data_IF_061919908066
#
_entry.id   IF_061919908066
#
_cell.length_a   1.000
_cell.length_b   1.000
_cell.length_c   1.000
_cell.angle_alpha   90.00
_cell.angle_beta   90.00
_cell.angle_gamma   90.00
#
_symmetry.space_group_name_H-M   'P 1'
#
loop_
_entity.id
_entity.type
_entity.pdbx_description
1 polymer ?
#
# COMPACT_ATOMS: atom_id res chain seq x y z
N UNK A 1 -24.84 14.10 29.47
CA UNK A 1 -23.99 14.37 28.52
C UNK A 1 -23.14 13.70 27.33
N UNK A 2 -24.04 13.51 26.53
CA UNK A 2 -24.17 12.50 25.59
C UNK A 2 -22.35 11.96 25.01
N UNK A 3 -21.83 11.28 24.84
CA UNK A 3 -20.65 11.45 24.48
C UNK A 3 -20.77 10.82 22.62
N UNK A 4 -20.35 12.01 21.85
CA UNK A 4 -20.17 11.90 20.44
C UNK A 4 -19.49 10.43 19.82
N UNK A 5 -20.86 9.92 18.97
CA UNK A 5 -19.92 8.46 18.66
C UNK A 5 -19.39 8.84 17.75
N UNK A 6 -17.86 8.15 17.90
CA UNK A 6 -16.88 8.11 16.97
C UNK A 6 -17.55 7.58 15.57
N UNK A 7 -16.74 9.17 14.54
CA UNK A 7 -16.88 8.83 13.36
C UNK A 7 -15.61 8.48 12.54
N UNK A 8 -15.42 7.26 11.94
CA UNK A 8 -13.81 7.98 11.36
C UNK A 8 -13.61 8.74 10.33
N UNK A 9 -14.86 8.43 9.51
CA UNK A 9 -15.20 9.02 7.96
C UNK A 9 -14.57 10.49 8.25
N UNK A 10 -15.10 11.11 9.32
CA UNK A 10 -15.03 12.76 9.99
C UNK A 10 -13.56 13.24 10.30
N UNK A 11 -12.74 11.93 11.21
CA UNK A 11 -11.73 12.15 11.69
C UNK A 11 -10.13 11.77 10.15
N UNK A 12 -10.71 10.51 9.45
CA UNK A 12 -9.50 10.39 8.78
C UNK A 12 -8.83 10.93 8.36
N UNK A 13 -9.32 11.80 7.07
CA UNK A 13 -9.02 12.90 6.40
C UNK A 13 -8.19 13.70 7.21
N UNK A 14 -8.85 14.58 8.09
CA UNK A 14 -8.45 15.25 8.87
C UNK A 14 -6.49 15.25 9.07
N UNK A 15 -6.78 13.51 9.87
CA UNK A 15 -5.40 12.87 10.36
C UNK A 15 -4.52 12.87 9.33
N UNK A 16 -4.75 12.03 8.23
CA UNK A 16 -3.95 11.61 7.35
C UNK A 16 -3.13 13.11 6.52
N UNK A 17 -3.80 14.24 6.34
CA UNK A 17 -3.23 15.45 5.98
C UNK A 17 -2.82 15.99 7.44
N UNK A 18 -2.94 15.99 8.64
CA UNK A 18 -2.17 16.91 9.22
C UNK A 18 -1.00 15.92 9.61
N UNK A 19 -0.76 14.41 9.16
CA UNK A 19 0.35 13.94 9.35
C UNK A 19 0.93 14.04 7.80
N UNK A 20 0.62 14.18 6.86
CA UNK A 20 1.43 13.87 6.03
C UNK A 20 2.23 15.87 5.36
N UNK A 21 1.22 16.53 5.71
CA UNK A 21 1.66 17.82 5.77
C UNK A 21 2.63 18.42 6.63
N UNK A 22 2.53 17.79 7.92
CA UNK A 22 3.60 17.78 9.04
C UNK A 22 4.98 17.09 8.97
N UNK A 23 4.75 15.91 7.32
CA UNK A 23 6.13 15.34 7.34
C UNK A 23 6.11 14.34 8.52
N UNK A 24 5.67 13.40 9.27
CA UNK A 24 5.37 12.67 10.33
C UNK A 24 6.26 11.52 9.97
N UNK A 25 5.92 11.22 8.96
CA UNK A 25 6.37 9.98 8.65
C UNK A 25 8.06 9.80 7.47
N UNK A 26 8.54 10.92 7.36
CA UNK A 26 9.82 11.12 6.68
C UNK A 26 10.85 11.12 8.37
N UNK A 27 12.12 9.81 7.57
CA UNK A 27 12.75 10.06 8.22
C UNK A 27 14.08 9.85 7.47
N UNK A 28 15.26 10.57 8.28
CA UNK A 28 16.35 10.67 7.69
C UNK A 28 17.87 10.19 8.69
N UNK A 29 18.60 9.89 7.78
CA UNK A 29 19.99 9.60 8.34
C UNK A 29 20.11 11.38 9.61
N UNK A 30 20.10 10.04 11.39
CA UNK A 30 20.64 11.21 11.94
C UNK A 30 21.32 10.46 13.44
N UNK A 31 22.43 11.07 13.02
CA UNK A 31 23.58 10.70 14.42
C UNK A 31 22.94 10.37 15.84
N UNK A 32 22.62 11.44 16.33
CA UNK A 32 22.12 11.62 17.37
C UNK A 32 20.63 11.03 17.63
N UNK A 33 19.96 10.09 16.90
CA UNK A 33 18.85 9.48 17.47
C UNK A 33 18.86 7.88 16.77
N UNK A 34 18.62 6.70 17.99
CA UNK A 34 18.79 5.63 17.66
C UNK A 34 17.86 5.16 16.20
N UNK A 35 18.29 4.68 15.01
CA UNK A 35 17.85 4.39 14.19
C UNK A 35 16.63 2.80 14.34
N UNK A 36 15.84 2.81 13.83
CA UNK A 36 14.54 1.61 13.76
C UNK A 36 14.29 1.48 12.64
N UNK A 37 14.34 0.39 11.80
CA UNK A 37 13.51 0.32 10.11
C UNK A 37 12.88 -0.88 10.71
N UNK A 38 11.72 -0.79 9.79
CA UNK A 38 11.24 -1.89 9.18
C UNK A 38 10.99 -1.95 8.08
N UNK A 39 11.05 -3.36 7.57
CA UNK A 39 9.95 -3.15 5.92
C UNK A 39 9.24 -3.91 5.57
N UNK A 40 8.43 -3.55 4.98
CA UNK A 40 7.12 -3.91 5.05
C UNK A 40 7.30 -5.08 3.96
N UNK A 41 6.36 -6.46 3.53
CA UNK A 41 6.57 -7.24 3.16
C UNK A 41 5.52 -6.57 1.97
N UNK A 42 6.13 -6.33 0.97
CA UNK A 42 5.40 -5.66 0.06
C UNK A 42 4.34 -6.39 -1.27
N UNK A 43 3.06 -6.07 -0.73
CA UNK A 43 1.51 -6.61 -1.70
C UNK A 43 1.83 -6.94 -3.27
N UNK A 44 1.26 -7.85 -3.19
CA UNK A 44 1.27 -8.33 -4.93
C UNK A 44 0.26 -7.31 -5.52
N UNK A 45 0.34 -6.71 -6.65
CA UNK A 45 -0.80 -5.55 -7.52
C UNK A 45 -1.56 -6.43 -8.09
N UNK A 46 -1.97 -7.73 -7.31
CA UNK A 46 -2.95 -8.64 -8.18
C UNK A 46 -4.62 -8.86 -7.85
N UNK A 47 -4.50 -7.58 -6.70
CA UNK A 47 -5.61 -7.03 -6.32
C UNK A 47 -6.02 -6.43 -5.13
N UNK A 48 -7.27 -6.07 -4.54
CA UNK A 48 -7.47 -4.88 -3.33
C UNK A 48 -6.89 -5.83 -2.35
N UNK A 49 -6.45 -4.71 -1.48
CA UNK A 49 -5.88 -5.79 -0.43
C UNK A 49 -6.92 -6.29 1.04
N UNK A 50 -6.14 -7.16 1.39
CA UNK A 50 -7.57 -8.23 2.45
C UNK A 50 -6.93 -8.46 3.92
N UNK A 51 -7.90 -9.05 4.29
CA UNK A 51 -7.84 -8.79 5.88
C UNK A 51 -6.46 -9.62 6.55
N UNK A 52 -5.58 -10.28 5.88
CA UNK A 52 -3.94 -10.41 5.59
C UNK A 52 -3.18 -9.68 5.93
N UNK A 53 -3.96 -8.42 4.87
CA UNK A 53 -2.31 -7.31 4.72
C UNK A 53 -2.93 -6.45 6.00
N UNK A 54 -4.15 -6.58 6.38
CA UNK A 54 -5.08 -5.56 7.82
C UNK A 54 -4.30 -5.59 9.04
N UNK A 55 -3.82 -7.39 8.77
CA UNK A 55 -3.25 -7.99 10.18
C UNK A 55 -1.96 -7.80 10.33
N UNK A 56 -1.38 -7.51 9.26
CA UNK A 56 0.62 -7.82 8.87
C UNK A 56 0.99 -6.13 9.31
N UNK A 57 -0.09 -5.33 8.87
CA UNK A 57 0.64 -3.93 8.45
C UNK A 57 0.21 -3.00 10.19
N UNK A 58 -1.01 -3.29 10.65
CA UNK A 58 -0.97 -2.80 12.17
C UNK A 58 -0.17 -3.51 13.09
N UNK A 59 0.38 -4.36 13.25
CA UNK A 59 1.61 -5.04 13.87
C UNK A 59 2.68 -4.48 13.85
N UNK A 60 2.93 -4.13 12.11
CA UNK A 60 4.32 -3.57 11.91
C UNK A 60 4.11 -1.94 12.44
N UNK A 61 3.16 -1.31 12.51
CA UNK A 61 2.56 0.19 12.64
C UNK A 61 2.78 0.41 14.25
N UNK A 62 2.34 -0.28 15.13
CA UNK A 62 2.27 -0.44 16.33
C UNK A 62 3.46 0.07 16.69
N UNK A 63 4.69 -0.91 16.27
CA UNK A 63 5.39 -0.68 16.76
C UNK A 63 6.67 0.37 16.27
N UNK A 64 6.03 0.81 15.11
CA UNK A 64 6.61 1.68 14.68
C UNK A 64 6.71 3.46 14.77
N UNK A 65 5.32 3.15 15.72
CA UNK A 65 4.60 4.71 16.72
C UNK A 65 5.47 4.36 17.72
N UNK A 66 5.45 3.26 18.59
CA UNK A 66 5.97 3.30 19.82
C UNK A 66 7.18 3.56 20.06
N UNK A 67 8.34 3.31 18.89
CA UNK A 67 9.56 3.78 18.75
C UNK A 67 9.71 5.43 18.64
N UNK A 68 8.89 5.55 17.64
CA UNK A 68 9.07 6.80 17.49
C UNK A 68 8.94 7.85 18.96
N UNK A 69 7.78 7.28 19.72
CA UNK A 69 7.34 7.71 20.92
C UNK A 69 8.60 8.20 21.48
N UNK A 70 9.68 6.98 21.62
CA UNK A 70 10.74 6.60 22.66
C UNK A 70 11.47 7.61 21.76
N UNK A 71 11.72 8.43 20.94
CA UNK A 71 12.78 9.00 20.24
C UNK A 71 13.79 8.69 19.45
N UNK A 72 13.18 7.23 19.10
CA UNK A 72 14.02 6.67 17.96
C UNK A 72 13.26 7.24 16.27
N UNK A 73 15.07 7.41 15.74
CA UNK A 73 14.73 7.98 13.67
C UNK A 73 13.91 6.53 13.34
N UNK A 74 12.84 6.53 13.03
CA UNK A 74 12.32 5.02 13.00
C UNK A 74 11.54 5.47 11.51
N UNK A 75 11.78 4.77 10.63
CA UNK A 75 11.47 4.20 9.06
C UNK A 75 10.26 3.48 8.75
N UNK A 76 9.37 3.41 8.35
CA UNK A 76 8.77 2.12 8.26
C UNK A 76 8.51 2.36 6.65
N UNK A 77 9.38 1.05 6.05
CA UNK A 77 9.49 1.51 4.72
C UNK A 77 8.32 0.43 3.62
N UNK A 78 7.60 1.31 3.05
CA UNK A 78 6.52 0.58 1.93
C UNK A 78 6.89 0.31 0.63
N UNK A 79 6.38 -0.82 -0.03
CA UNK A 79 6.43 -0.97 -1.07
C UNK A 79 5.26 -1.94 -1.89
N UNK A 80 5.62 -2.38 -3.52
CA UNK A 80 4.80 -2.88 -3.54
C UNK A 80 5.52 -3.99 -4.77
N UNK A 81 5.02 -5.13 -4.59
CA UNK A 81 5.16 -6.45 -5.68
C UNK A 81 4.26 -6.39 -6.86
N UNK A 82 5.30 -5.87 -8.09
CA UNK A 82 4.80 -6.31 -9.19
C UNK A 82 3.95 -7.69 -9.77
N UNK A 83 4.90 -8.50 -9.59
CA UNK A 83 4.41 -9.89 -9.29
C UNK A 83 4.08 -10.37 -10.63
N UNK A 84 5.12 -10.43 -11.28
CA UNK A 84 4.57 -10.23 -13.23
C UNK A 84 3.53 -11.08 -13.43
N UNK A 85 4.14 -12.40 -13.13
CA UNK A 85 3.46 -13.23 -13.43
C UNK A 85 1.93 -13.65 -12.68
N UNK A 86 2.12 -13.37 -12.32
CA UNK A 86 0.53 -13.10 -10.95
C UNK A 86 -0.23 -12.24 -11.47
N UNK A 87 0.01 -10.99 -11.20
CA UNK A 87 -0.62 -10.07 -11.89
C UNK A 87 -1.06 -10.14 -13.84
N UNK A 88 0.40 -10.45 -14.88
CA UNK A 88 -0.09 -10.88 -16.06
C UNK A 88 -1.39 -12.24 -16.13
N UNK A 89 -1.78 -13.22 -15.09
CA UNK A 89 -2.76 -14.03 -14.69
C UNK A 89 -4.03 -13.61 -15.00
N UNK A 90 -3.98 -12.59 -14.01
CA UNK A 90 -5.10 -11.51 -13.46
C UNK A 90 -6.02 -10.96 -14.74
N UNK A 91 -4.80 -9.72 -15.63
CA UNK A 91 -5.41 -9.21 -16.34
C UNK A 91 -6.15 -9.98 -17.31
N UNK A 92 -5.32 -11.05 -17.83
CA UNK A 92 -5.71 -12.20 -19.07
C UNK A 92 -6.81 -12.45 -19.08
N UNK A 93 -7.16 -12.99 -17.18
CA UNK A 93 -8.58 -13.62 -16.69
C UNK A 93 -9.72 -12.85 -17.06
N UNK A 94 -9.62 -11.02 -16.50
CA UNK A 94 -10.43 -9.60 -16.98
C UNK A 94 -10.65 -9.72 -18.34
N UNK A 95 -9.56 -9.74 -19.15
CA UNK A 95 -9.64 -9.59 -20.64
C UNK A 95 -10.71 -10.63 -21.14
N UNK A 96 -10.71 -11.77 -20.72
CA UNK A 96 -10.95 -12.83 -21.30
C UNK A 96 -12.80 -13.08 -20.83
N UNK A 97 -12.95 -12.85 -19.72
CA UNK A 97 -13.97 -12.75 -19.09
C UNK A 97 -14.97 -11.46 -19.20
N UNK A 98 -14.49 -10.13 -19.55
CA UNK A 98 -14.96 -8.94 -20.21
C UNK A 98 -15.05 -9.04 -22.29
N UNK A 99 -14.23 -9.44 -22.62
CA UNK A 99 -14.14 -9.31 -24.06
C UNK A 99 -13.92 -10.51 -24.93
N UNK A 100 -13.28 -12.03 -24.18
CA UNK A 100 -13.49 -13.52 -24.70
C UNK A 100 -12.17 -13.09 -25.66
N UNK A 101 -11.79 -12.89 -25.50
CA UNK A 101 -10.62 -12.82 -25.94
C UNK A 101 -9.33 -13.02 -25.28
N UNK A 102 -8.00 -13.58 -25.73
CA UNK A 102 -7.09 -14.08 -25.27
C UNK A 102 -5.89 -13.13 -25.31
N UNK A 103 -4.44 -13.46 -24.88
CA UNK A 103 -3.29 -12.19 -24.95
C UNK A 103 -2.92 -12.54 -26.56
N UNK A 104 -3.38 -13.49 -27.47
CA UNK A 104 -2.76 -14.16 -28.65
C UNK A 104 -4.13 -13.28 -29.47
N UNK A 105 -4.89 -12.62 -29.13
CA UNK A 105 -5.72 -11.97 -30.22
C UNK A 105 -5.30 -10.55 -30.20
N UNK A 106 -4.73 -10.16 -28.30
CA UNK A 106 -4.72 -8.33 -28.49
C UNK A 106 -3.02 -8.31 -29.11
N UNK A 107 -2.11 -9.09 -28.92
CA UNK A 107 -0.74 -8.63 -28.75
C UNK A 107 -0.36 -7.94 -27.44
N UNK A 108 1.28 -9.01 -27.72
CA UNK A 108 2.11 -8.09 -26.72
C UNK A 108 2.25 -7.10 -26.18
N UNK A 109 1.63 -5.91 -27.10
CA UNK A 109 2.18 -4.53 -27.07
C UNK A 109 0.66 -4.46 -26.30
N UNK A 110 -0.72 -4.08 -26.99
CA UNK A 110 -1.87 -4.60 -25.96
C UNK A 110 -2.30 -5.00 -24.56
N UNK A 111 -1.73 -6.29 -24.33
CA UNK A 111 -1.54 -7.16 -23.36
C UNK A 111 -0.64 -5.96 -22.24
N UNK A 112 0.97 -5.48 -22.58
CA UNK A 112 1.28 -4.81 -21.40
C UNK A 112 1.02 -3.34 -20.90
N UNK A 113 0.21 -3.05 -21.93
CA UNK A 113 -0.44 -1.49 -22.39
C UNK A 113 -1.60 -1.88 -20.95
N UNK A 114 -2.30 -2.99 -20.97
CA UNK A 114 -3.34 -3.38 -19.81
C UNK A 114 -2.41 -3.52 -18.50
N UNK A 115 -1.58 -4.61 -18.12
CA UNK A 115 -1.07 -4.72 -17.15
C UNK A 115 -0.31 -3.35 -16.60
N UNK A 116 0.10 -2.49 -17.38
CA UNK A 116 0.36 -1.41 -16.83
C UNK A 116 -0.66 -0.17 -15.69
N UNK A 117 -1.71 -0.55 -16.81
CA UNK A 117 -3.19 0.19 -16.97
C UNK A 117 -4.20 -0.64 -14.76
N UNK A 118 -3.88 -1.54 -14.90
CA UNK A 118 -3.86 -2.40 -14.23
C UNK A 118 -3.14 -2.24 -12.90
N UNK A 119 -1.89 -2.01 -12.58
CA UNK A 119 -0.85 -1.80 -12.03
C UNK A 119 -0.87 -0.08 -11.35
N UNK A 120 -0.83 0.76 -11.97
CA UNK A 120 -1.62 1.87 -11.75
C UNK A 120 -3.15 2.13 -11.02
N UNK A 121 -3.75 1.50 -11.27
CA UNK A 121 -5.13 1.24 -9.84
C UNK A 121 -4.88 0.65 -9.06
N UNK A 122 -4.25 -0.51 -8.68
CA UNK A 122 -4.65 -1.00 -7.54
C UNK A 122 -3.14 -0.78 -6.61
N UNK A 123 -2.08 -0.03 -7.38
CA UNK A 123 -1.28 0.78 -6.54
C UNK A 123 -1.48 1.81 -6.19
N UNK A 124 -2.26 2.84 -6.18
CA UNK A 124 -2.45 4.09 -5.97
C UNK A 124 -3.32 4.07 -4.51
#
# INVERSE_FOLDING_TARGET
>A
MGLEKYDPAVIQDRWTRFWEDGGYFHSQPNPNKPPYSIVIPPPNVTGALHLGHALNGPTQEVLIRVRRMQGFEALWMPGADHAGIATQAVVEKRLFEEEKKTRHDIGREALVARIWAWKDEYEA
#
